data_IF_646989437337
#
_entry.id   IF_646989437337
#
_cell.length_a   1.000
_cell.length_b   1.000
_cell.length_c   1.000
_cell.angle_alpha   90.00
_cell.angle_beta   90.00
_cell.angle_gamma   90.00
#
_symmetry.space_group_name_H-M   'P 1'
#
loop_
_entity.id
_entity.type
_entity.pdbx_description
1 polymer ?
#
# COMPACT_ATOMS: atom_id res chain seq x y z
N UNK A 1 -17.37 12.76 -6.88
CA UNK A 1 -16.40 12.21 -6.51
C UNK A 1 -15.82 12.11 -7.10
N UNK A 2 -14.76 12.16 -7.24
CA UNK A 2 -14.18 12.05 -7.91
C UNK A 2 -13.94 11.11 -8.21
N UNK A 3 -13.89 10.36 -8.82
CA UNK A 3 -13.04 9.43 -8.96
C UNK A 3 -11.61 9.43 -9.64
N UNK A 4 -11.27 10.45 -10.60
CA UNK A 4 -10.64 10.71 -10.37
C UNK A 4 -9.25 10.75 -9.68
N UNK A 5 -9.58 10.70 -8.14
CA UNK A 5 -9.06 10.57 -7.21
C UNK A 5 -8.30 9.09 -6.74
N UNK A 6 -8.84 8.43 -7.44
CA UNK A 6 -8.62 7.08 -6.92
C UNK A 6 -6.74 7.15 -7.51
N UNK A 7 -5.74 6.55 -6.29
CA UNK A 7 -5.02 6.31 -6.94
C UNK A 7 -4.39 5.35 -6.60
N UNK A 8 -3.90 4.84 -7.65
CA UNK A 8 -3.07 3.29 -7.74
C UNK A 8 -2.32 2.76 -6.60
N UNK A 9 -2.56 1.55 -6.07
CA UNK A 9 -1.58 0.88 -5.26
C UNK A 9 0.04 1.11 -5.40
N UNK A 10 0.28 0.91 -6.36
CA UNK A 10 1.71 1.17 -6.64
C UNK A 10 2.00 2.82 -6.58
N UNK A 11 1.36 3.19 -7.08
CA UNK A 11 1.64 5.06 -6.85
C UNK A 11 1.70 5.21 -5.47
N UNK A 12 0.40 4.64 -4.32
CA UNK A 12 0.50 4.95 -2.98
C UNK A 12 1.99 4.67 -2.01
N UNK A 13 2.36 3.12 -2.74
CA UNK A 13 3.98 2.48 -2.28
C UNK A 13 4.67 3.19 -2.72
N UNK A 14 4.96 3.86 -3.63
CA UNK A 14 6.17 5.14 -4.27
C UNK A 14 5.97 5.92 -3.54
N UNK A 15 4.79 6.65 -2.85
CA UNK A 15 5.09 7.75 -2.12
C UNK A 15 5.42 7.57 -0.79
N UNK A 16 5.10 6.40 -0.46
CA UNK A 16 5.33 6.01 1.01
C UNK A 16 6.77 5.95 0.95
N UNK A 17 7.39 5.28 -0.06
CA UNK A 17 8.99 5.25 -0.07
C UNK A 17 9.52 6.72 0.11
N UNK A 18 8.99 7.67 -0.82
CA UNK A 18 9.26 9.10 -0.60
C UNK A 18 9.26 9.68 0.60
N UNK A 19 8.57 9.88 1.37
CA UNK A 19 8.51 10.53 2.36
C UNK A 19 9.00 9.46 3.32
N UNK A 20 9.42 8.28 3.67
CA UNK A 20 10.09 7.64 4.56
C UNK A 20 11.68 7.69 3.70
N UNK A 21 11.45 8.38 3.01
CA UNK A 21 13.29 8.26 2.53
C UNK A 21 13.88 7.03 2.29
N UNK A 22 13.34 5.83 1.37
CA UNK A 22 13.86 4.42 1.57
C UNK A 22 13.29 4.43 -0.19
N UNK A 23 14.20 3.56 -0.96
CA UNK A 23 14.14 3.09 -2.09
C UNK A 23 12.98 1.76 -2.04
N UNK A 24 12.07 1.48 -3.34
CA UNK A 24 11.34 0.66 -3.39
C UNK A 24 11.71 -1.03 -2.98
N UNK A 25 13.21 -1.06 -3.20
CA UNK A 25 14.35 -2.72 -3.22
C UNK A 25 14.31 -2.39 -2.22
N UNK A 26 14.61 -1.39 -0.81
CA UNK A 26 14.89 -1.17 0.39
C UNK A 26 13.51 -1.99 0.67
N UNK A 27 12.46 -1.32 0.60
CA UNK A 27 10.69 -1.59 1.08
C UNK A 27 10.53 -3.33 0.83
N UNK A 28 11.02 -3.91 -0.30
CA UNK A 28 10.63 -5.28 -0.25
C UNK A 28 11.33 -6.05 0.50
N UNK A 29 12.68 -5.36 0.92
CA UNK A 29 13.46 -6.29 2.15
C UNK A 29 13.31 -6.40 2.87
N UNK A 30 13.11 -5.24 3.66
CA UNK A 30 11.70 -4.96 4.89
C UNK A 30 10.77 -5.89 4.75
N UNK A 31 9.87 -6.62 3.54
CA UNK A 31 8.59 -7.05 3.99
C UNK A 31 9.25 -8.66 3.31
N UNK A 32 10.47 -8.80 3.80
CA UNK A 32 11.05 -10.27 3.40
C UNK A 32 10.76 -10.74 1.76
N UNK A 33 10.53 -9.66 0.77
CA UNK A 33 10.57 -9.94 -0.78
C UNK A 33 11.96 -9.99 -1.30
N UNK A 34 11.72 -10.70 -2.73
CA UNK A 34 12.52 -9.98 -3.21
C UNK A 34 12.65 -8.83 -3.75
N UNK A 35 13.45 -7.92 -4.53
CA UNK A 35 12.70 -6.58 -5.15
C UNK A 35 12.46 -6.73 -6.38
N UNK A 36 12.51 -8.30 -7.05
CA UNK A 36 12.53 -8.31 -8.24
C UNK A 36 10.64 -8.80 -7.88
N UNK A 37 10.15 -9.92 -7.21
CA UNK A 37 8.62 -10.14 -7.11
C UNK A 37 8.02 -8.84 -6.68
N UNK A 38 8.58 -7.84 -5.75
CA UNK A 38 8.27 -6.92 -5.56
C UNK A 38 7.37 -5.89 -6.40
N UNK A 39 8.97 -5.62 -7.32
CA UNK A 39 8.34 -4.62 -8.45
C UNK A 39 7.14 -5.68 -9.33
N UNK A 40 7.39 -6.74 -9.42
CA UNK A 40 6.73 -7.57 -10.36
C UNK A 40 5.02 -7.22 -9.77
N UNK A 41 4.52 -7.25 -8.48
CA UNK A 41 3.64 -7.34 -8.23
C UNK A 41 2.88 -5.53 -8.13
N UNK A 42 3.72 -5.04 -8.20
CA UNK A 42 3.70 -3.01 -8.27
C UNK A 42 3.69 -2.82 -9.86
N UNK A 43 3.71 -3.92 -10.76
CA UNK A 43 2.93 -3.57 -12.20
C UNK A 43 1.81 -3.93 -12.80
N UNK A 44 1.66 -5.30 -11.75
CA UNK A 44 0.30 -6.04 -12.07
C UNK A 44 -0.74 -5.37 -10.53
N UNK A 45 -0.49 -4.16 -10.53
CA UNK A 45 -1.03 -3.81 -9.35
C UNK A 45 -1.78 -5.43 -8.47
N UNK A 46 -0.93 -6.06 -7.79
CA UNK A 46 -1.59 -7.35 -7.46
C UNK A 46 -1.50 -6.91 -5.80
N UNK A 47 -1.50 -6.21 -5.33
CA UNK A 47 -1.49 -6.13 -3.46
C UNK A 47 -2.65 -6.59 -3.26
N UNK A 48 -3.00 -7.54 -2.01
CA UNK A 48 -3.96 -7.63 -1.46
C UNK A 48 -4.00 -6.97 -0.24
N UNK A 49 -5.15 -6.77 0.54
CA UNK A 49 -5.50 -5.69 1.48
C UNK A 49 -4.29 -6.60 2.61
N UNK A 50 -3.75 -7.86 2.95
CA UNK A 50 -3.01 -8.22 3.80
C UNK A 50 -1.79 -7.98 2.95
N UNK A 51 -1.27 -7.84 1.93
CA UNK A 51 -0.03 -7.45 1.63
C UNK A 51 0.24 -5.98 2.17
N UNK A 52 -0.65 -5.30 1.67
CA UNK A 52 -0.72 -3.80 1.98
C UNK A 52 -0.30 -3.34 3.77
N UNK A 53 -1.11 -4.46 4.72
CA UNK A 53 -0.81 -4.51 6.26
C UNK A 53 0.39 -4.68 6.74
N UNK A 54 1.28 -5.54 5.64
CA UNK A 54 2.61 -6.39 5.43
C UNK A 54 3.87 -5.55 5.13
N UNK A 55 2.84 -4.29 4.35
CA UNK A 55 4.62 -3.39 3.82
C UNK A 55 4.01 -2.44 5.13
N UNK A 56 3.02 -1.74 5.67
CA UNK A 56 3.09 -0.67 6.60
C UNK A 56 3.52 -1.59 8.27
N UNK A 57 3.68 -2.83 8.05
CA UNK A 57 4.03 -3.21 9.51
C UNK A 57 5.59 -3.42 9.35
N UNK A 58 6.12 -3.50 8.12
CA UNK A 58 7.31 -3.63 7.80
C UNK A 58 8.11 -2.10 8.10
N UNK A 59 7.67 -0.84 7.89
CA UNK A 59 8.49 0.26 7.96
C UNK A 59 7.33 1.17 9.07
N UNK A 60 6.93 -0.04 10.16
CA UNK A 60 6.32 0.84 11.32
C UNK A 60 4.93 1.72 10.97
N UNK A 61 4.47 1.93 9.90
CA UNK A 61 2.91 2.56 9.44
C UNK A 61 1.99 1.75 10.32
N UNK A 62 0.67 2.26 10.39
CA UNK A 62 -0.67 2.06 10.09
C UNK A 62 -1.37 1.84 9.09
N UNK A 63 -2.21 1.00 8.89
CA UNK A 63 -3.23 0.71 7.59
C UNK A 63 -4.18 0.66 7.89
N UNK A 64 -4.98 1.43 6.97
CA UNK A 64 -5.96 1.32 7.28
C UNK A 64 -7.33 0.75 6.01
N UNK A 65 -7.99 0.04 6.08
CA UNK A 65 -9.30 -0.28 5.02
C UNK A 65 -10.77 -0.10 5.89
N UNK A 66 -11.42 0.40 4.90
CA UNK A 66 -12.45 0.64 5.19
C UNK A 66 -13.92 0.80 4.34
N UNK A 67 -15.25 0.09 4.69
CA UNK A 67 -16.18 0.70 3.99
C UNK A 67 -16.93 1.98 4.42
N UNK A 68 -17.49 2.74 4.02
CA UNK A 68 -18.09 4.27 4.06
C UNK A 68 -19.46 3.83 3.62
N UNK A 69 -20.47 3.34 4.34
CA UNK A 69 -21.81 2.97 4.30
C UNK A 69 -22.42 4.69 3.90
N UNK A 70 -23.31 4.66 2.89
CA UNK A 70 -24.30 5.74 2.29
C UNK A 70 -24.47 6.49 3.27
N UNK A 71 -24.42 6.45 4.95
CA UNK A 71 -24.99 7.30 5.93
C UNK A 71 -23.45 7.65 6.58
N UNK A 72 -22.74 7.53 5.98
CA UNK A 72 -21.75 7.92 6.22
C UNK A 72 -20.74 7.37 7.50
N UNK A 73 -21.17 6.04 7.69
CA UNK A 73 -20.39 5.10 8.68
C UNK A 73 -19.44 4.25 8.30
N UNK A 74 -18.33 4.02 9.10
CA UNK A 74 -17.11 3.40 8.08
C UNK A 74 -17.06 2.12 9.30
N UNK A 75 -17.14 1.11 8.05
CA UNK A 75 -16.62 -0.15 8.71
C UNK A 75 -15.35 -1.03 8.25
N UNK A 76 -14.78 -0.77 9.72
CA UNK A 76 -13.44 -1.48 9.57
C UNK A 76 -12.81 -2.79 10.22
N UNK A 77 -11.72 -2.63 9.47
CA UNK A 77 -11.07 -4.35 10.20
C UNK A 77 -11.13 -4.56 11.86
#
# INVERSE_FOLDING_TARGET
>A
MKRGDIVPTSEQIKILCVKLGISVSELARRCGSSPQAFSQKMKREGFTPADLKDVAGAVGCGFETSFILPNGERVTD
#
